data_IF_921783431615
#
_entry.id   IF_921783431615
#
_cell.length_a   1.000
_cell.length_b   1.000
_cell.length_c   1.000
_cell.angle_alpha   90.00
_cell.angle_beta   90.00
_cell.angle_gamma   90.00
#
_symmetry.space_group_name_H-M   'P 1'
#
loop_
_entity.id
_entity.type
_entity.pdbx_description
1 polymer ?
#
# COMPACT_ATOMS: atom_id res chain seq x y z
N UNK A 1 22.28 31.85 16.06
CA UNK A 1 21.14 31.33 15.91
C UNK A 1 20.95 30.91 14.25
N UNK A 2 21.76 31.63 13.52
CA UNK A 2 21.96 31.40 12.04
C UNK A 2 21.85 29.60 11.82
N UNK A 3 22.65 29.00 12.06
CA UNK A 3 23.24 28.21 11.84
C UNK A 3 22.23 26.80 11.95
N UNK A 4 21.36 26.56 13.40
CA UNK A 4 20.32 26.31 13.72
C UNK A 4 19.07 26.35 12.72
N UNK A 5 19.08 27.60 12.59
CA UNK A 5 17.94 27.93 11.53
C UNK A 5 18.31 27.34 9.76
N UNK A 6 19.32 26.83 9.50
CA UNK A 6 20.10 26.12 7.98
C UNK A 6 19.87 25.19 8.38
N UNK A 7 20.23 24.64 9.60
CA UNK A 7 20.72 22.92 9.51
C UNK A 7 18.73 22.66 10.35
N UNK A 8 17.61 23.12 10.28
CA UNK A 8 16.27 22.99 10.32
C UNK A 8 15.66 22.94 8.87
N UNK A 9 16.19 23.93 8.11
CA UNK A 9 15.96 23.97 6.76
C UNK A 9 16.29 22.89 5.61
N UNK A 10 17.53 22.68 5.59
CA UNK A 10 18.00 21.42 5.06
C UNK A 10 17.29 20.21 5.64
N UNK A 11 17.07 20.07 6.90
CA UNK A 11 16.19 18.67 7.03
C UNK A 11 14.69 18.81 6.56
N UNK A 12 14.49 19.80 7.15
CA UNK A 12 13.08 19.91 6.19
C UNK A 12 12.91 19.41 4.74
N UNK A 13 13.60 19.82 4.08
CA UNK A 13 14.50 19.49 2.29
C UNK A 13 14.27 18.06 2.28
N UNK A 14 15.12 17.80 2.70
CA UNK A 14 16.04 16.10 2.96
C UNK A 14 14.54 15.55 3.06
N UNK A 15 13.95 15.57 4.08
CA UNK A 15 12.47 15.06 4.63
C UNK A 15 11.77 14.90 3.33
N UNK A 16 11.17 16.60 2.77
CA UNK A 16 10.31 16.35 1.38
C UNK A 16 10.90 15.34 0.21
N UNK A 17 11.82 15.39 0.23
CA UNK A 17 12.73 14.86 -0.51
C UNK A 17 12.63 13.02 -0.76
N UNK A 18 12.95 12.91 0.42
CA UNK A 18 12.93 11.34 1.23
C UNK A 18 11.13 10.99 0.74
N UNK A 19 10.37 11.51 1.15
CA UNK A 19 8.96 11.68 1.03
C UNK A 19 8.24 11.37 0.00
N UNK A 20 8.70 12.11 -1.71
CA UNK A 20 8.51 12.63 -2.84
C UNK A 20 9.10 11.26 -3.68
N UNK A 21 10.61 10.80 -3.27
CA UNK A 21 10.90 9.28 -3.13
C UNK A 21 10.19 8.06 -3.58
N UNK A 22 9.25 7.99 -1.90
CA UNK A 22 9.01 6.87 -1.51
C UNK A 22 7.22 6.64 -2.38
N UNK A 23 6.98 8.31 -2.33
CA UNK A 23 5.62 8.22 -2.85
C UNK A 23 5.79 7.73 -4.57
N UNK A 24 6.99 8.19 -5.28
CA UNK A 24 6.89 8.03 -6.78
C UNK A 24 7.48 6.34 -6.76
N UNK A 25 7.86 6.21 -6.02
CA UNK A 25 8.30 4.53 -6.04
C UNK A 25 7.16 3.66 -5.64
N UNK A 26 6.31 4.24 -4.77
CA UNK A 26 4.67 3.38 -4.25
C UNK A 26 3.96 3.45 -5.87
N UNK A 27 3.91 4.35 -6.31
CA UNK A 27 3.14 5.10 -7.49
C UNK A 27 3.18 3.92 -8.67
N UNK A 28 4.43 3.60 -8.77
CA UNK A 28 5.50 2.77 -9.93
C UNK A 28 5.09 1.52 -9.81
N UNK A 29 5.11 0.77 -8.22
CA UNK A 29 5.51 -0.36 -7.79
C UNK A 29 4.21 -1.03 -7.72
N UNK A 30 3.03 -0.12 -7.16
CA UNK A 30 1.54 -0.48 -7.28
C UNK A 30 0.76 -0.37 -9.07
N UNK A 31 1.01 0.40 -9.40
CA UNK A 31 0.78 0.19 -11.12
C UNK A 31 1.44 -1.09 -11.78
N UNK A 32 2.43 -1.44 -11.40
CA UNK A 32 3.07 -2.37 -12.10
C UNK A 32 2.88 -3.53 -11.68
N UNK A 33 2.31 -3.74 -10.75
CA UNK A 33 2.13 -4.75 -9.36
C UNK A 33 0.38 -5.43 -10.29
N UNK A 34 -0.43 -4.30 -10.29
CA UNK A 34 -1.63 -4.48 -10.34
C UNK A 34 -1.57 -4.66 -11.48
N UNK A 35 -1.15 -4.31 -12.71
CA UNK A 35 -1.18 -4.30 -14.40
C UNK A 35 -0.77 -5.71 -14.60
N UNK A 36 0.41 -5.96 -13.96
CA UNK A 36 1.10 -7.74 -14.00
C UNK A 36 -0.16 -8.46 -13.95
N UNK A 37 -1.12 -8.58 -12.72
CA UNK A 37 -2.14 -9.04 -12.00
C UNK A 37 -3.54 -9.04 -12.75
N UNK A 38 -3.51 -8.03 -13.25
CA UNK A 38 -4.70 -7.97 -14.18
C UNK A 38 -4.35 -8.86 -15.50
N UNK A 39 -3.26 -8.61 -16.19
CA UNK A 39 -2.61 -9.15 -17.43
C UNK A 39 -2.67 -10.51 -16.76
N UNK A 40 -2.16 -11.02 -15.80
CA UNK A 40 -2.09 -12.70 -15.75
C UNK A 40 -3.85 -13.19 -15.03
N UNK A 41 -4.34 -12.03 -14.81
CA UNK A 41 -5.92 -12.79 -14.58
C UNK A 41 -6.05 -13.19 -15.94
N UNK A 42 -6.45 -12.08 -16.90
CA UNK A 42 -6.67 -12.67 -18.56
C UNK A 42 -6.31 -13.88 -19.01
N UNK A 43 -5.20 -13.94 -18.91
CA UNK A 43 -5.06 -15.22 -19.21
C UNK A 43 -5.19 -16.69 -18.47
N UNK A 44 -5.59 -16.53 -17.57
CA UNK A 44 -5.90 -17.75 -16.35
C UNK A 44 -6.85 -18.24 -16.70
N UNK A 45 -7.75 -18.03 -17.52
CA UNK A 45 -9.31 -17.99 -17.51
C UNK A 45 -10.23 -17.42 -16.43
N UNK A 46 -11.64 -17.42 -16.71
CA UNK A 46 -12.71 -17.40 -15.87
C UNK A 46 -12.39 -17.75 -14.19
N UNK A 47 -11.92 -18.89 -13.65
CA UNK A 47 -12.34 -19.68 -12.53
C UNK A 47 -10.46 -19.46 -11.64
N UNK A 48 -9.02 -19.19 -12.51
CA UNK A 48 -7.90 -18.58 -11.33
C UNK A 48 -7.49 -17.16 -12.03
N UNK A 49 -8.24 -17.12 -12.91
CA UNK A 49 -8.27 -15.48 -12.96
C UNK A 49 -8.77 -14.81 -11.97
N UNK A 50 -10.54 -14.83 -11.53
CA UNK A 50 -10.88 -14.51 -10.64
C UNK A 50 -9.83 -14.32 -9.36
N UNK A 51 -9.46 -15.93 -8.98
CA UNK A 51 -8.63 -15.81 -7.87
C UNK A 51 -7.55 -14.92 -8.04
N UNK A 52 -7.21 -14.83 -8.72
CA UNK A 52 -5.82 -13.80 -9.18
C UNK A 52 -6.06 -12.15 -9.22
N UNK A 53 -7.03 -11.61 -9.55
CA UNK A 53 -8.02 -10.61 -9.41
C UNK A 53 -8.29 -10.17 -7.95
N UNK A 54 -8.49 -11.33 -7.41
CA UNK A 54 -8.96 -10.84 -6.02
C UNK A 54 -7.94 -10.94 -4.57
N UNK A 55 -6.66 -10.87 -5.03
CA UNK A 55 -5.27 -11.41 -4.28
C UNK A 55 -5.76 -9.23 -3.86
N UNK A 56 -4.92 -9.58 -2.68
CA UNK A 56 -4.86 -8.07 -1.96
C UNK A 56 -3.82 -7.36 -2.10
N UNK A 57 -3.53 -7.02 -3.69
CA UNK A 57 -2.50 -6.54 -4.37
C UNK A 57 -1.72 -5.33 -4.10
N UNK A 58 -3.17 -4.27 -3.14
CA UNK A 58 -2.52 -3.31 -2.81
C UNK A 58 -1.86 -3.06 -1.99
N UNK A 59 -2.86 -3.79 -0.82
CA UNK A 59 -2.21 -4.26 0.70
C UNK A 59 -0.66 -5.14 0.90
N UNK A 60 -0.50 -5.32 -0.14
CA UNK A 60 0.92 -5.50 -0.45
C UNK A 60 1.65 -4.64 -0.44
N UNK A 61 1.64 -3.95 -1.33
CA UNK A 61 2.58 -2.68 -1.58
C UNK A 61 2.79 -1.98 -0.46
N UNK A 62 0.98 -1.46 0.03
CA UNK A 62 0.67 -0.65 1.29
C UNK A 62 1.53 -1.55 2.75
N UNK A 63 1.85 -2.71 2.71
CA UNK A 63 2.42 -3.30 3.98
C UNK A 63 3.98 -3.37 3.68
N UNK A 64 4.47 -3.11 2.40
CA UNK A 64 6.14 -2.90 1.82
C UNK A 64 6.68 -2.01 2.14
N UNK A 65 5.46 -0.56 1.81
CA UNK A 65 6.19 0.96 2.27
C UNK A 65 5.89 0.89 3.74
N UNK A 66 4.97 0.09 4.39
CA UNK A 66 5.19 0.34 5.65
C UNK A 66 6.55 -0.27 6.30
N UNK A 67 6.43 -1.45 6.25
CA UNK A 67 7.91 -2.10 6.39
C UNK A 67 9.08 -1.40 6.35
N UNK A 68 9.19 -0.45 4.92
CA UNK A 68 10.48 -0.01 4.82
C UNK A 68 10.84 1.47 5.38
N UNK A 69 9.29 1.68 6.11
CA UNK A 69 9.45 2.95 6.78
C UNK A 69 9.34 3.21 7.84
N UNK A 70 8.63 2.36 8.72
CA UNK A 70 8.27 2.22 10.07
C UNK A 70 8.76 0.45 10.97
N UNK A 71 9.60 0.11 9.94
CA UNK A 71 10.05 -1.50 10.15
C UNK A 71 9.22 -2.60 10.15
N UNK A 72 9.43 -3.64 10.18
CA UNK A 72 8.97 -5.52 9.73
C UNK A 72 7.69 -5.35 11.09
N UNK A 73 8.30 -5.36 12.08
CA UNK A 73 7.48 -5.26 13.30
C UNK A 73 5.83 -4.52 13.06
N UNK A 74 6.12 -3.74 12.71
CA UNK A 74 5.04 -2.63 12.59
C UNK A 74 4.20 -2.61 11.97
N UNK A 75 4.61 -3.43 10.39
CA UNK A 75 4.24 -3.69 9.41
C UNK A 75 3.61 -5.25 9.64
N UNK A 76 3.94 -6.25 10.50
CA UNK A 76 3.25 -7.49 10.93
C UNK A 76 1.93 -6.98 11.39
N UNK A 77 2.24 -6.03 12.71
CA UNK A 77 0.99 -5.83 13.34
C UNK A 77 -0.19 -5.02 12.63
N UNK A 78 0.74 -4.16 11.52
CA UNK A 78 -0.67 -3.84 10.80
C UNK A 78 -1.75 -4.55 10.15
N UNK A 79 -1.35 -5.53 9.94
CA UNK A 79 -1.96 -6.99 9.19
C UNK A 79 -3.14 -7.00 10.00
N UNK A 80 -2.87 -6.92 11.36
CA UNK A 80 -4.08 -7.33 11.94
C UNK A 80 -5.62 -6.50 11.44
N UNK A 81 -5.43 -5.26 11.44
CA UNK A 81 -6.91 -4.21 10.89
C UNK A 81 -7.32 -4.83 9.69
N UNK A 82 -6.64 -5.94 8.77
CA UNK A 82 -6.82 -6.10 7.72
C UNK A 82 -8.22 -7.07 7.63
N UNK A 83 -8.52 -8.01 8.57
CA UNK A 83 -9.24 -8.98 9.08
C UNK A 83 -10.63 -7.73 9.42
N UNK A 84 -10.34 -6.91 10.13
CA UNK A 84 -11.37 -5.72 10.55
C UNK A 84 -12.20 -5.18 9.17
N UNK A 85 -11.06 -4.22 8.37
CA UNK A 85 -11.51 -3.77 7.46
C UNK A 85 -12.17 -5.02 6.86
N UNK A 86 -12.59 -5.99 6.25
CA UNK A 86 -12.78 -7.56 5.72
C UNK A 86 -14.17 -7.29 6.12
N UNK A 87 -14.55 -7.54 7.39
CA UNK A 87 -15.56 -7.59 8.63
C UNK A 87 -16.45 -6.40 8.30
N UNK A 88 -16.02 -4.96 8.14
CA UNK A 88 -16.69 -3.73 7.98
C UNK A 88 -17.39 -3.79 6.45
N UNK A 89 -16.31 -3.90 6.09
CA UNK A 89 -17.13 -4.18 4.41
C UNK A 89 -17.83 -5.22 4.08
N UNK A 90 -17.85 -6.48 4.74
CA UNK A 90 -19.35 -7.75 4.44
C UNK A 90 -20.51 -6.65 5.28
N UNK A 91 -20.55 -6.43 6.47
CA UNK A 91 -21.52 -5.72 7.13
C UNK A 91 -22.19 -4.81 6.18
N UNK A 92 -20.90 -3.42 5.63
CA UNK A 92 -21.58 -2.46 5.03
C UNK A 92 -22.44 -3.58 3.10
N UNK A 93 -21.96 -4.41 3.15
CA UNK A 93 -22.64 -4.77 1.82
C UNK A 93 -23.89 -5.72 2.21
N UNK A 94 -23.90 -6.69 3.64
CA UNK A 94 -25.09 -7.20 4.01
C UNK A 94 -26.25 -5.69 4.22
N UNK A 95 -25.94 -4.58 4.49
CA UNK A 95 -27.18 -3.38 4.92
C UNK A 95 -27.12 -2.97 4.38
N UNK A 96 -26.27 -3.27 2.83
CA UNK A 96 -26.99 -2.45 1.53
C UNK A 96 -27.84 -3.13 0.55
N UNK A 97 -27.60 -4.34 0.70
CA UNK A 97 -28.35 -5.46 -0.12
C UNK A 97 -29.85 -5.26 0.19
N UNK A 98 -29.67 -5.51 1.77
CA UNK A 98 -31.19 -5.21 2.82
C UNK A 98 -32.09 -4.65 2.46
#
# INVERSE_FOLDING_TARGET
>A
MKRLFYLWLLNKYKFLLTVLHYLLLSVVLSGLLISFFTLLSERLGTRLGGMVSNLPSTLLVSLLFIALTKGAEFASAATDTVPLGMILSTLFLFTFLL
#
